data_IF_841131483983
#
_entry.id   IF_841131483983
#
_cell.length_a   1.000
_cell.length_b   1.000
_cell.length_c   1.000
_cell.angle_alpha   90.00
_cell.angle_beta   90.00
_cell.angle_gamma   90.00
#
_symmetry.space_group_name_H-M   'P 1'
#
loop_
_entity.id
_entity.type
_entity.pdbx_description
1 polymer ?
#
# COMPACT_ATOMS: atom_id res chain seq x y z
N UNK A 1 41.03 17.11 9.01
CA UNK A 1 40.49 16.05 7.78
C UNK A 1 39.29 15.04 9.13
N UNK A 2 38.53 15.42 8.74
CA UNK A 2 37.10 14.53 9.22
C UNK A 2 36.86 13.24 8.12
N UNK A 3 36.70 12.26 8.54
CA UNK A 3 37.35 10.97 7.55
C UNK A 3 35.49 10.52 7.37
N UNK A 4 35.20 11.03 6.21
CA UNK A 4 34.18 10.65 5.35
C UNK A 4 33.41 9.61 6.03
N UNK A 5 32.29 10.01 6.85
CA UNK A 5 31.51 8.38 7.37
C UNK A 5 31.63 7.68 5.91
N UNK A 6 31.13 6.24 6.15
CA UNK A 6 30.65 5.19 5.33
C UNK A 6 29.06 5.18 5.08
N UNK A 7 29.28 5.30 3.90
CA UNK A 7 27.27 5.30 3.50
C UNK A 7 26.93 4.76 4.57
N UNK A 8 26.65 2.84 4.59
CA UNK A 8 26.19 2.43 5.73
C UNK A 8 26.14 2.34 6.93
N UNK A 9 26.92 3.39 7.65
CA UNK A 9 27.00 3.92 8.65
C UNK A 9 26.30 5.29 8.97
N UNK A 10 25.88 6.07 7.62
CA UNK A 10 24.74 7.16 8.00
C UNK A 10 23.47 6.71 8.11
N UNK A 11 23.13 5.21 6.84
CA UNK A 11 22.12 4.98 6.65
C UNK A 11 21.81 3.89 8.11
N UNK A 12 22.77 3.47 9.22
CA UNK A 12 22.13 2.99 10.31
C UNK A 12 22.01 3.69 11.44
N UNK A 13 22.52 5.02 11.62
CA UNK A 13 21.98 6.05 12.44
C UNK A 13 20.95 6.88 12.00
N UNK A 14 20.51 6.70 10.86
CA UNK A 14 19.37 6.99 10.23
C UNK A 14 18.15 6.32 10.77
N UNK A 15 18.26 4.99 10.47
CA UNK A 15 17.07 4.04 11.21
C UNK A 15 17.50 3.58 12.61
N UNK A 16 18.07 4.03 12.95
CA UNK A 16 18.41 4.42 14.55
C UNK A 16 17.78 4.98 15.39
N UNK A 17 18.16 6.33 14.32
CA UNK A 17 17.29 7.74 14.89
C UNK A 17 15.68 7.29 14.96
N UNK A 18 15.21 6.54 13.47
CA UNK A 18 13.56 6.79 13.02
C UNK A 18 13.05 5.82 14.08
N UNK A 19 13.89 4.03 14.46
CA UNK A 19 12.83 3.75 15.41
C UNK A 19 12.84 3.82 16.48
N UNK A 20 14.39 4.92 17.28
CA UNK A 20 13.95 5.22 18.30
C UNK A 20 12.56 6.56 18.58
N UNK A 21 12.63 7.48 17.28
CA UNK A 21 11.37 8.46 17.49
C UNK A 21 9.81 7.79 17.18
N UNK A 22 9.97 6.97 16.52
CA UNK A 22 8.49 5.86 15.94
C UNK A 22 7.91 4.65 17.09
N UNK A 23 9.34 4.49 17.72
CA UNK A 23 8.89 2.95 18.47
C UNK A 23 8.98 3.48 19.95
N UNK A 24 10.22 4.11 20.67
CA UNK A 24 10.20 4.34 21.53
C UNK A 24 9.95 5.76 21.92
N UNK A 25 9.87 6.66 21.20
CA UNK A 25 9.35 7.92 21.66
C UNK A 25 7.74 8.21 20.51
N UNK A 26 7.16 7.01 20.37
CA UNK A 26 6.04 6.98 19.76
C UNK A 26 5.54 8.12 19.18
N UNK A 27 6.53 9.08 18.70
CA UNK A 27 6.31 10.23 17.49
C UNK A 27 5.23 10.08 16.38
N UNK A 28 4.18 10.79 16.46
CA UNK A 28 3.51 10.65 14.86
C UNK A 28 4.34 10.62 13.48
N UNK A 29 4.28 9.68 12.77
CA UNK A 29 4.92 9.42 11.86
C UNK A 29 5.47 10.31 11.16
N UNK A 30 4.59 11.40 10.31
CA UNK A 30 5.05 12.13 10.03
C UNK A 30 5.93 13.33 10.67
N UNK A 31 5.71 13.78 11.55
CA UNK A 31 7.10 14.59 12.63
C UNK A 31 8.20 13.53 13.16
N UNK A 32 8.21 12.27 13.46
CA UNK A 32 9.23 11.71 13.86
C UNK A 32 10.13 11.39 12.29
N UNK A 33 9.52 11.43 10.86
CA UNK A 33 10.36 11.28 10.22
C UNK A 33 10.66 12.66 9.54
N UNK A 34 10.11 13.50 9.75
CA UNK A 34 11.29 14.78 9.44
C UNK A 34 12.21 15.76 10.03
N UNK A 35 11.77 14.88 11.56
CA UNK A 35 12.84 15.01 12.71
C UNK A 35 14.15 14.27 12.42
N UNK A 36 13.70 13.07 11.88
CA UNK A 36 15.04 12.02 11.65
C UNK A 36 16.00 12.60 9.59
N UNK A 37 14.55 12.73 9.01
CA UNK A 37 15.48 13.57 8.10
C UNK A 37 16.15 14.99 8.63
N UNK A 38 16.34 15.97 9.00
CA UNK A 38 16.97 16.99 9.72
C UNK A 38 17.99 16.11 10.36
N UNK A 39 17.89 15.12 11.06
CA UNK A 39 19.25 14.63 12.35
C UNK A 39 20.12 14.15 11.06
N UNK A 40 19.85 13.40 10.40
CA UNK A 40 20.84 12.74 9.20
C UNK A 40 21.24 13.35 8.19
N UNK A 41 20.23 14.67 7.73
CA UNK A 41 20.94 16.20 6.64
C UNK A 41 22.42 16.66 7.62
N UNK A 42 21.97 17.20 9.04
CA UNK A 42 22.79 17.73 9.73
C UNK A 42 24.18 16.49 9.79
N UNK A 43 23.78 15.56 10.13
CA UNK A 43 24.71 14.50 10.51
C UNK A 43 25.60 14.46 8.78
N UNK A 44 25.18 14.30 8.00
CA UNK A 44 25.72 14.64 6.61
C UNK A 44 26.58 15.69 6.52
N UNK A 45 25.51 16.85 7.10
CA UNK A 45 26.38 18.13 7.01
C UNK A 45 27.58 18.10 7.74
N UNK A 46 27.97 17.51 8.86
CA UNK A 46 29.18 17.22 9.30
C UNK A 46 30.52 16.51 8.79
N UNK A 47 29.83 15.89 8.30
CA UNK A 47 30.71 14.37 7.88
C UNK A 47 31.20 14.49 6.25
N UNK A 48 30.35 14.70 5.65
CA UNK A 48 30.61 15.62 4.26
C UNK A 48 31.11 17.17 3.89
N UNK A 49 32.11 17.41 2.99
CA UNK A 49 32.40 18.73 3.23
C UNK A 49 31.39 19.72 2.43
N UNK A 50 30.91 18.74 1.37
CA UNK A 50 30.14 19.36 0.15
C UNK A 50 28.03 19.18 0.67
N UNK A 51 28.42 19.57 2.12
CA UNK A 51 26.61 19.53 2.32
C UNK A 51 26.87 20.51 3.66
N UNK A 52 26.46 21.43 3.24
CA UNK A 52 26.70 22.73 4.03
C UNK A 52 25.23 22.74 5.27
N UNK A 53 25.35 23.30 6.54
CA UNK A 53 24.51 23.13 7.54
C UNK A 53 23.16 23.99 6.96
N UNK A 54 23.16 25.08 6.83
CA UNK A 54 21.98 26.11 6.32
C UNK A 54 22.02 25.25 5.10
N UNK A 55 22.00 24.49 4.52
CA UNK A 55 21.34 24.12 3.28
C UNK A 55 19.75 22.82 3.34
N UNK A 56 20.39 21.85 4.74
CA UNK A 56 20.01 20.82 5.14
C UNK A 56 18.12 21.16 5.09
N UNK A 57 17.82 21.88 5.83
CA UNK A 57 16.13 22.24 6.47
C UNK A 57 15.67 23.01 4.39
N UNK A 58 16.55 23.15 3.29
CA UNK A 58 16.20 23.25 1.84
C UNK A 58 16.03 21.75 1.18
N UNK A 59 16.87 21.27 1.75
CA UNK A 59 17.08 20.14 0.96
C UNK A 59 16.34 19.14 1.31
N UNK A 60 16.17 18.87 2.48
CA UNK A 60 14.83 18.28 2.87
C UNK A 60 13.51 18.19 3.00
N UNK A 61 13.10 20.04 2.69
CA UNK A 61 12.26 20.65 1.80
C UNK A 61 12.01 19.92 0.43
N UNK A 62 13.40 20.43 -0.81
CA UNK A 62 13.35 19.57 -1.83
C UNK A 62 13.11 18.11 -1.85
N UNK A 63 13.44 17.53 -1.52
CA UNK A 63 13.35 15.95 -1.16
C UNK A 63 11.92 15.48 -1.09
N UNK A 64 11.36 16.07 0.26
CA UNK A 64 9.75 15.90 0.46
C UNK A 64 8.88 16.36 -0.99
N UNK A 65 8.88 17.06 -0.99
CA UNK A 65 8.18 18.18 -2.80
C UNK A 65 8.74 16.84 -3.76
N UNK A 66 9.63 16.48 -3.75
CA UNK A 66 10.13 15.33 -5.17
C UNK A 66 9.28 14.08 -4.72
N UNK A 67 9.52 13.70 -3.71
CA UNK A 67 8.99 12.35 -2.93
C UNK A 67 7.20 12.73 -3.26
N UNK A 68 6.81 13.69 -2.85
CA UNK A 68 5.25 14.00 -2.81
C UNK A 68 4.67 14.06 -4.41
N UNK A 69 5.37 14.61 -5.40
CA UNK A 69 5.49 14.64 -6.81
C UNK A 69 5.29 13.35 -7.34
N UNK A 70 6.41 12.31 -6.95
CA UNK A 70 6.58 11.29 -7.31
C UNK A 70 5.71 10.50 -7.04
N UNK A 71 5.03 9.86 -5.98
CA UNK A 71 4.59 8.97 -5.32
C UNK A 71 3.65 9.12 -4.31
N UNK A 72 3.85 10.60 -3.52
CA UNK A 72 3.53 11.54 -2.49
C UNK A 72 1.34 11.21 -2.74
N UNK A 73 1.27 12.05 -3.91
CA UNK A 73 -0.35 12.07 -4.48
C UNK A 73 -0.49 10.67 -4.94
N UNK A 74 -0.12 10.15 -5.51
CA UNK A 74 -0.88 9.19 -6.02
C UNK A 74 -1.37 7.89 -4.87
N UNK A 75 -0.31 8.15 -3.81
CA UNK A 75 -0.88 7.34 -2.52
C UNK A 75 -1.73 8.24 -1.50
N UNK A 76 -2.01 9.11 -1.57
CA UNK A 76 -3.17 10.07 -1.23
C UNK A 76 -4.14 9.81 -1.82
N UNK A 77 -4.38 9.57 -3.29
CA UNK A 77 -5.50 9.27 -4.28
C UNK A 77 -5.77 8.63 -3.75
N UNK A 78 -4.95 7.01 -3.42
CA UNK A 78 -5.66 5.40 -3.19
C UNK A 78 -6.03 5.41 -2.20
N UNK A 79 -5.89 6.41 -0.67
CA UNK A 79 -6.52 5.99 0.76
C UNK A 79 -7.72 7.01 0.26
N UNK A 80 -7.80 7.91 -0.10
CA UNK A 80 -9.02 9.15 -0.18
C UNK A 80 -9.64 7.42 -1.35
N UNK A 81 -9.84 6.95 -2.05
CA UNK A 81 -10.20 5.92 -3.03
C UNK A 81 -11.19 4.71 -2.38
N UNK A 82 -9.80 4.02 -1.18
CA UNK A 82 -10.06 2.98 -0.54
C UNK A 82 -11.14 3.23 1.21
N UNK A 83 -10.58 5.10 1.46
CA UNK A 83 -11.65 5.18 2.69
C UNK A 83 -13.14 5.37 1.84
N UNK A 84 -13.31 5.52 0.57
CA UNK A 84 -14.51 5.88 -0.14
C UNK A 84 -15.65 4.49 -0.47
N UNK A 85 -14.65 3.51 -0.74
CA UNK A 85 -15.10 2.42 -0.82
C UNK A 85 -15.26 1.59 0.56
N UNK A 86 -14.83 2.22 1.59
CA UNK A 86 -15.22 1.14 2.77
C UNK A 86 -16.53 2.51 2.92
N UNK A 87 -16.60 3.41 3.03
CA UNK A 87 -17.46 4.29 3.53
C UNK A 87 -18.98 4.18 2.52
N UNK A 88 -19.03 3.93 1.21
CA UNK A 88 -19.87 3.61 0.25
C UNK A 88 -20.34 2.36 0.57
N UNK A 89 -19.81 1.12 1.08
CA UNK A 89 -20.33 -0.12 1.39
C UNK A 89 -19.78 -1.33 0.28
N UNK A 90 -18.84 -0.58 -1.37
CA UNK A 90 -18.75 -1.18 -2.21
C UNK A 90 -17.55 -2.22 -1.81
N UNK A 91 -17.36 -2.13 -0.84
CA UNK A 91 -16.05 -3.06 -0.34
C UNK A 91 -16.83 -4.29 0.45
N UNK A 92 -18.07 -3.78 0.52
CA UNK A 92 -19.22 -5.48 1.59
C UNK A 92 -20.04 -5.61 0.16
N UNK A 93 -19.86 -5.06 -0.53
CA UNK A 93 -20.76 -5.51 -1.84
C UNK A 93 -19.72 -6.53 -2.75
N UNK A 94 -18.27 -5.98 -2.81
CA UNK A 94 -17.29 -7.16 -3.25
C UNK A 94 -17.57 -8.79 -3.01
N UNK A 95 -17.07 -8.39 -1.50
CA UNK A 95 -17.21 -10.05 -0.62
C UNK A 95 -18.19 -10.89 -0.77
N UNK A 96 -19.65 -10.30 -0.78
CA UNK A 96 -20.80 -10.81 -0.88
C UNK A 96 -21.05 -11.58 -2.33
N UNK A 97 -20.53 -10.53 -3.50
CA UNK A 97 -19.94 -11.13 -4.75
C UNK A 97 -19.16 -12.35 -5.08
N UNK A 98 -18.12 -12.26 -3.69
CA UNK A 98 -16.79 -13.51 -4.21
C UNK A 98 -17.82 -14.76 -3.32
N UNK A 99 -18.44 -14.46 -2.26
CA UNK A 99 -19.59 -15.71 -1.57
C UNK A 99 -20.57 -15.85 -2.74
N UNK A 100 -21.71 -15.27 -3.64
CA UNK A 100 -22.14 -15.69 -4.28
C UNK A 100 -21.72 -16.72 -5.21
N UNK A 101 -20.89 -16.55 -5.81
CA UNK A 101 -19.85 -17.60 -6.47
C UNK A 101 -19.21 -18.64 -6.22
N UNK A 102 -19.14 -18.61 -5.24
CA UNK A 102 -18.23 -19.91 -4.65
C UNK A 102 -19.28 -20.53 -3.38
N UNK A 103 -19.13 -21.71 -3.98
CA UNK A 103 -20.07 -22.67 -2.98
C UNK A 103 -19.22 -22.70 -1.44
N UNK A 104 -20.76 -23.53 -0.52
CA UNK A 104 -20.04 -23.12 1.21
C UNK A 104 -19.19 -24.34 1.29
N UNK A 105 -18.63 -24.62 0.73
CA UNK A 105 -17.12 -25.73 0.70
C UNK A 105 -16.17 -24.55 0.16
N UNK A 106 -16.13 -23.57 -0.40
CA UNK A 106 -15.22 -23.11 -1.01
C UNK A 106 -14.64 -21.81 -0.23
N UNK A 107 -15.75 -21.41 1.20
CA UNK A 107 -15.81 -20.42 1.71
C UNK A 107 -13.95 -19.83 1.95
N UNK A 108 -12.93 -20.40 2.64
CA UNK A 108 -11.82 -20.27 2.84
C UNK A 108 -11.20 -19.50 1.49
N UNK A 109 -11.32 -20.03 -0.02
CA UNK A 109 -10.70 -19.08 -1.47
C UNK A 109 -11.77 -18.13 -1.22
N UNK A 110 -13.11 -17.86 -1.23
CA UNK A 110 -14.27 -16.55 -1.43
C UNK A 110 -13.31 -15.78 -0.24
N UNK A 111 -13.15 -16.00 1.06
CA UNK A 111 -12.19 -14.76 1.63
C UNK A 111 -10.90 -14.16 1.47
N UNK A 112 -10.42 -15.42 1.01
CA UNK A 112 -8.87 -15.28 0.48
C UNK A 112 -8.85 -14.46 -0.80
N UNK A 113 -9.58 -14.75 -1.54
CA UNK A 113 -9.68 -13.94 -3.12
C UNK A 113 -10.14 -12.67 -2.64
N UNK A 114 -11.22 -12.65 -2.04
CA UNK A 114 -11.96 -11.25 -1.72
C UNK A 114 -11.27 -10.15 -0.81
N UNK A 115 -10.23 -10.73 0.16
CA UNK A 115 -9.72 -9.96 0.83
C UNK A 115 -8.35 -9.72 0.17
N UNK A 116 -7.96 -10.65 -0.58
CA UNK A 116 -6.57 -9.97 -1.92
C UNK A 116 -7.18 -9.34 -2.35
N UNK A 117 -8.23 -8.80 -3.11
CA UNK A 117 -8.44 -7.93 -3.93
C UNK A 117 -8.90 -6.49 -3.59
N UNK A 118 -9.34 -6.55 -2.17
CA UNK A 118 -9.79 -4.83 -1.75
C UNK A 118 -8.77 -4.58 -0.99
N UNK A 119 -7.51 -5.20 -0.43
CA UNK A 119 -6.15 -4.98 0.14
C UNK A 119 -5.33 -4.30 -1.26
N UNK A 120 -5.50 -4.05 -2.22
CA UNK A 120 -4.92 -3.77 -3.59
C UNK A 120 -5.40 -2.01 -3.12
N UNK A 121 -6.39 -1.48 -3.24
CA UNK A 121 -6.77 -0.13 -2.85
C UNK A 121 -6.79 0.12 -1.05
N UNK A 122 -7.22 -0.44 -0.41
CA UNK A 122 -7.81 -0.61 1.18
C UNK A 122 -6.44 -1.09 1.85
N UNK A 123 -5.97 -0.23 3.32
CA UNK A 123 -5.23 -0.90 4.07
C UNK A 123 -5.29 -2.20 4.80
N UNK A 124 -4.61 -2.83 5.21
CA UNK A 124 -4.53 -4.38 5.67
C UNK A 124 -5.41 -4.32 6.44
N UNK A 125 -5.33 -3.18 7.77
CA UNK A 125 -5.89 -3.13 8.69
C UNK A 125 -7.79 -2.91 8.47
N UNK A 126 -7.84 -2.25 7.66
CA UNK A 126 -9.33 -1.43 7.30
C UNK A 126 -9.88 -2.79 6.80
N UNK A 127 -9.14 -3.83 5.85
CA UNK A 127 -9.48 -5.00 5.28
C UNK A 127 -9.98 -6.04 5.93
N UNK A 128 -8.85 -5.94 6.99
CA UNK A 128 -8.72 -7.09 8.04
C UNK A 128 -10.49 -7.38 9.04
N UNK A 129 -10.49 -5.72 9.82
CA UNK A 129 -11.24 -5.60 10.13
C UNK A 129 -12.56 -5.34 9.66
N UNK A 130 -13.06 -5.44 8.38
CA UNK A 130 -13.88 -5.51 7.46
C UNK A 130 -14.52 -7.06 7.38
N UNK A 131 -13.52 -7.70 7.48
CA UNK A 131 -13.39 -8.96 7.00
C UNK A 131 -13.78 -10.05 8.72
N UNK A 132 -13.23 -9.62 8.95
CA UNK A 132 -13.64 -10.22 10.65
C UNK A 132 -14.82 -10.44 11.17
N UNK A 133 -15.79 -9.48 11.08
CA UNK A 133 -16.99 -9.81 11.37
C UNK A 133 -17.83 -10.87 10.57
N UNK A 134 -17.92 -11.16 8.89
CA UNK A 134 -17.71 -11.63 7.65
C UNK A 134 -17.39 -13.19 8.35
N UNK A 135 -16.16 -13.60 8.44
CA UNK A 135 -15.67 -14.88 8.94
C UNK A 135 -16.03 -14.98 10.07
N UNK A 136 -16.31 -14.44 10.92
CA UNK A 136 -17.47 -14.69 12.14
C UNK A 136 -18.28 -15.29 11.86
N UNK A 137 -19.71 -14.16 11.15
CA UNK A 137 -20.98 -15.22 10.91
C UNK A 137 -20.74 -16.57 9.80
N UNK A 138 -19.72 -16.49 9.25
CA UNK A 138 -19.03 -17.83 8.56
C UNK A 138 -19.33 -18.86 9.32
N UNK A 139 -18.36 -18.79 10.30
CA UNK A 139 -18.12 -19.45 11.31
C UNK A 139 -19.59 -20.32 12.40
N UNK A 140 -20.35 -19.00 12.71
CA UNK A 140 -21.81 -19.42 12.73
C UNK A 140 -22.79 -19.69 11.93
N UNK A 141 -22.22 -20.00 10.69
CA UNK A 141 -23.45 -20.38 9.83
C UNK A 141 -23.04 -21.70 9.72
N UNK A 142 -21.45 -22.09 9.22
CA UNK A 142 -21.47 -23.90 8.69
C UNK A 142 -20.42 -23.99 9.96
N UNK A 143 -20.12 -23.33 11.17
CA UNK A 143 -20.18 -24.08 12.73
C UNK A 143 -18.43 -24.95 12.61
N UNK A 144 -17.68 -24.41 11.21
CA UNK A 144 -16.29 -24.64 11.61
C UNK A 144 -15.18 -23.43 11.01
N UNK A 145 -14.21 -23.88 11.60
CA UNK A 145 -13.08 -23.12 10.54
C UNK A 145 -12.68 -22.27 10.90
N UNK A 146 -13.22 -20.84 11.98
CA UNK A 146 -13.12 -19.39 12.37
C UNK A 146 -11.11 -19.51 11.95
N UNK A 147 -10.36 -20.18 12.59
CA UNK A 147 -9.15 -20.07 12.47
C UNK A 147 -8.88 -19.74 11.34
N UNK A 148 -8.75 -20.70 10.50
CA UNK A 148 -8.80 -20.63 9.01
C UNK A 148 -9.03 -19.25 7.85
N UNK A 149 -10.23 -18.97 8.06
CA UNK A 149 -11.08 -17.82 8.12
C UNK A 149 -10.42 -16.44 8.22
N UNK A 150 -10.11 -16.36 9.34
CA UNK A 150 -9.05 -15.04 9.81
C UNK A 150 -7.20 -15.37 9.61
N UNK A 151 -7.45 -16.89 9.23
CA UNK A 151 -5.72 -16.70 8.19
C UNK A 151 -5.63 -16.23 6.95
N UNK A 152 -6.70 -17.15 6.10
CA UNK A 152 -6.78 -16.50 4.71
C UNK A 152 -7.37 -15.35 4.73
N UNK A 153 -8.37 -14.55 5.15
CA UNK A 153 -7.87 -13.08 5.17
C UNK A 153 -7.04 -12.20 5.42
N UNK A 154 -5.99 -12.44 6.32
CA UNK A 154 -4.82 -12.01 6.73
C UNK A 154 -3.80 -12.17 5.93
N UNK A 155 -3.51 -13.62 5.52
CA UNK A 155 -2.86 -13.75 4.31
C UNK A 155 -2.66 -13.07 3.07
N UNK A 156 -4.20 -13.33 2.67
CA UNK A 156 -4.68 -12.39 1.28
C UNK A 156 -4.48 -11.22 1.84
N UNK A 157 -4.92 -10.24 2.43
CA UNK A 157 -4.79 -8.75 2.84
C UNK A 157 -3.25 -8.28 2.95
N UNK A 158 -2.51 -8.93 3.29
CA UNK A 158 -0.92 -8.31 3.97
C UNK A 158 -0.15 -8.60 2.58
N UNK A 159 -0.55 -9.89 1.86
CA UNK A 159 0.43 -10.08 0.82
C UNK A 159 0.22 -9.20 -0.51
N UNK A 160 -0.82 -9.15 -0.90
CA UNK A 160 -1.35 -7.82 -1.90
C UNK A 160 -1.36 -6.35 -1.48
N UNK A 161 -1.62 -5.95 -0.09
CA UNK A 161 -0.85 -5.09 0.48
C UNK A 161 0.45 -4.66 0.84
N UNK A 162 1.29 -5.59 0.40
CA UNK A 162 2.79 -5.37 0.82
C UNK A 162 3.47 -5.55 -0.61
N UNK A 163 2.83 -6.30 -1.80
CA UNK A 163 3.86 -6.28 -2.94
C UNK A 163 3.14 -5.68 -3.97
N UNK A 164 1.82 -5.27 -3.56
CA UNK A 164 1.28 -5.37 -4.89
C UNK A 164 1.43 -3.51 -5.15
N UNK A 165 1.38 -2.99 -5.74
CA UNK A 165 0.81 -0.86 -5.75
C UNK A 165 -0.55 -0.96 -6.24
N UNK A 166 -0.88 -0.18 -5.80
CA UNK A 166 -0.60 1.01 -5.53
C UNK A 166 -0.39 1.80 -4.07
N UNK A 167 -0.04 0.42 -3.02
CA UNK A 167 0.55 0.82 -1.85
C UNK A 167 1.53 1.09 -1.56
N UNK A 168 1.97 2.48 -0.89
CA UNK A 168 2.79 2.74 -0.14
C UNK A 168 4.22 2.12 0.03
N UNK A 169 4.07 1.24 0.24
CA UNK A 169 5.32 0.28 0.14
C UNK A 169 6.50 0.30 -1.09
N UNK A 170 5.76 -0.62 -2.25
CA UNK A 170 5.81 -1.09 -3.45
C UNK A 170 6.00 -0.12 -4.58
N UNK A 171 5.26 1.30 -3.98
CA UNK A 171 5.20 2.36 -4.86
C UNK A 171 6.36 3.21 -4.51
N UNK A 172 7.00 3.06 -3.45
CA UNK A 172 8.08 3.87 -3.21
C UNK A 172 9.45 2.94 -3.42
N UNK A 173 9.17 1.63 -3.49
CA UNK A 173 10.24 0.99 -4.24
C UNK A 173 10.44 0.54 -5.37
N UNK A 174 9.22 1.09 -6.44
CA UNK A 174 8.82 0.94 -7.55
C UNK A 174 9.49 2.78 -7.92
N UNK A 175 9.50 3.79 -7.49
CA UNK A 175 9.73 4.88 -7.87
C UNK A 175 11.61 4.95 -7.61
N UNK A 176 11.70 4.44 -6.66
CA UNK A 176 13.51 4.77 -6.42
C UNK A 176 14.11 3.43 -7.57
N UNK A 177 13.22 2.78 -8.01
CA UNK A 177 14.24 1.69 -9.12
C UNK A 177 14.49 2.08 -10.38
N UNK A 178 13.11 3.21 -10.49
CA UNK A 178 12.73 4.09 -11.70
C UNK A 178 13.60 5.40 -12.15
N UNK A 179 14.70 5.10 -10.90
CA UNK A 179 15.03 6.92 -11.35
C UNK A 179 16.47 6.67 -12.07
N UNK A 180 17.10 5.37 -12.78
CA UNK A 180 17.62 4.58 -13.65
C UNK A 180 17.16 4.92 -15.05
N UNK A 181 15.83 5.50 -15.45
CA UNK A 181 15.41 5.90 -16.28
C UNK A 181 14.70 4.87 -17.04
N UNK A 182 13.79 4.29 -16.47
CA UNK A 182 12.49 3.19 -17.34
C UNK A 182 11.64 3.41 -16.08
N UNK A 183 9.99 3.26 -16.86
CA UNK A 183 9.27 3.53 -16.11
C UNK A 183 8.62 1.64 -15.72
N UNK A 184 9.13 1.35 -14.33
CA UNK A 184 8.82 0.01 -13.92
C UNK A 184 7.93 -0.55 -13.25
N UNK A 185 6.38 0.77 -12.66
CA UNK A 185 5.58 0.67 -12.44
C UNK A 185 4.99 -0.75 -12.77
N UNK A 186 4.69 -0.96 -14.12
CA UNK A 186 3.79 -1.91 -14.77
C UNK A 186 4.10 -3.22 -14.09
N UNK A 187 5.61 -3.25 -14.59
CA UNK A 187 6.10 -4.70 -14.22
C UNK A 187 7.04 -5.10 -12.42
N UNK A 188 6.12 -3.83 -11.66
CA UNK A 188 6.45 -3.83 -10.65
C UNK A 188 4.87 -4.31 -10.09
N UNK A 189 3.69 -4.00 -10.59
CA UNK A 189 2.80 -5.16 -10.28
C UNK A 189 2.57 -6.67 -10.80
N UNK A 190 2.91 -6.53 -12.11
CA UNK A 190 2.84 -8.29 -12.47
C UNK A 190 3.71 -9.29 -11.44
N UNK A 191 5.12 -8.34 -11.03
CA UNK A 191 6.00 -9.44 -10.24
C UNK A 191 5.21 -9.31 -8.82
N UNK A 192 4.98 -7.77 -8.44
CA UNK A 192 4.46 -8.03 -7.56
C UNK A 192 2.72 -9.11 -6.97
N UNK A 193 2.11 -9.17 -8.42
CA UNK A 193 0.84 -10.06 -8.22
C UNK A 193 1.90 -11.73 -8.43
N UNK A 194 2.72 -11.73 -9.04
CA UNK A 194 2.90 -12.72 -9.16
C UNK A 194 3.78 -13.47 -8.38
N UNK A 195 4.36 -12.64 -7.15
CA UNK A 195 5.00 -12.85 -6.05
C UNK A 195 3.57 -13.48 -4.41
N UNK A 196 2.61 -11.87 -4.62
CA UNK A 196 1.81 -12.25 -3.49
C UNK A 196 1.04 -13.50 -3.92
N UNK A 197 0.40 -13.94 -5.29
CA UNK A 197 -0.76 -14.71 -5.14
C UNK A 197 -0.07 -15.87 -4.92
N UNK A 198 1.18 -16.86 -4.69
CA UNK A 198 1.57 -17.62 -4.39
C UNK A 198 1.83 -17.60 -2.78
N UNK A 199 2.44 -16.56 -2.54
CA UNK A 199 2.91 -16.10 -0.86
C UNK A 199 1.70 -16.64 -0.07
N UNK A 200 0.48 -15.93 -0.61
CA UNK A 200 -0.88 -15.49 -0.12
C UNK A 200 -1.63 -17.05 -0.24
N UNK A 201 -1.38 -17.56 -1.10
CA UNK A 201 -2.43 -18.95 -0.99
C UNK A 201 -1.39 -20.11 0.22
N UNK A 202 -0.32 -20.08 0.02
CA UNK A 202 0.64 -20.81 1.11
C UNK A 202 0.44 -20.69 2.38
N UNK A 203 0.88 -19.06 2.29
CA UNK A 203 0.37 -18.67 3.93
C UNK A 203 -1.09 -18.68 4.69
N UNK A 204 -1.88 -18.67 3.36
CA UNK A 204 -3.29 -18.22 3.40
C UNK A 204 -3.69 -19.94 3.66
N UNK A 205 -4.25 -20.59 2.65
CA UNK A 205 -4.57 -21.67 2.30
C UNK A 205 -4.03 -22.73 3.10
N UNK A 206 -2.83 -23.12 2.54
CA UNK A 206 -1.55 -24.15 3.10
C UNK A 206 -1.52 -24.17 4.40
N UNK A 207 -0.63 -23.00 5.16
CA UNK A 207 -0.59 -22.92 6.79
C UNK A 207 -1.84 -22.86 6.93
N UNK A 208 -2.81 -21.91 7.01
CA UNK A 208 -4.10 -21.61 7.14
C UNK A 208 -4.98 -23.64 7.58
N UNK A 209 -4.85 -23.94 6.75
CA UNK A 209 -5.57 -25.49 6.98
C UNK A 209 -4.60 -25.98 7.95
N UNK A 210 -3.62 -26.26 8.07
CA UNK A 210 -2.64 -26.58 8.82
C UNK A 210 -2.58 -26.79 9.89
N UNK A 211 -3.03 -25.02 10.58
CA UNK A 211 -3.04 -24.05 11.61
C UNK A 211 -4.29 -24.94 12.39
N UNK A 212 -5.64 -24.57 11.19
CA UNK A 212 -7.18 -24.89 11.87
C UNK A 212 -7.29 -26.80 11.89
N UNK A 213 -6.20 -27.32 11.55
CA UNK A 213 -6.41 -28.77 11.77
C UNK A 213 -5.74 -29.00 13.47
N UNK A 214 -5.23 -27.53 13.92
CA UNK A 214 -4.35 -27.88 15.55
C UNK A 214 -4.94 -27.03 16.64
N UNK A 215 -5.76 -25.85 16.06
CA UNK A 215 -6.61 -24.91 16.67
C UNK A 215 -7.59 -24.61 16.57
N UNK A 216 -8.36 -24.74 17.63
CA UNK A 216 -10.25 -24.61 17.64
C UNK A 216 -10.12 -23.28 18.35
N UNK A 217 -10.26 -21.89 17.29
CA UNK A 217 -10.69 -20.54 17.87
C UNK A 217 -11.94 -20.68 18.33
N UNK A 218 -12.67 -20.67 19.89
CA UNK A 218 -13.79 -20.44 20.28
C UNK A 218 -14.35 -18.94 19.28
N UNK A 219 -15.90 -19.10 19.49
CA UNK A 219 -16.48 -17.59 19.26
C UNK A 219 -16.06 -17.09 20.26
N UNK A 220 -15.57 -15.90 20.46
CA UNK A 220 -15.45 -14.96 21.52
C UNK A 220 -16.73 -13.89 21.34
N UNK A 221 -17.25 -13.23 22.28
CA UNK A 221 -18.09 -11.96 21.66
C UNK A 221 -16.92 -11.11 21.80
N UNK A 222 -16.85 -9.95 20.29
CA UNK A 222 -15.91 -9.39 20.05
C UNK A 222 -15.53 -8.30 20.95
N UNK A 223 -14.13 -7.92 21.01
CA UNK A 223 -13.54 -6.89 21.66
C UNK A 223 -12.54 -5.53 20.71
N UNK A 224 -13.83 -4.89 21.40
CA UNK A 224 -12.79 -3.27 20.93
C UNK A 224 -13.46 -2.32 20.10
N UNK A 225 -13.84 -2.76 18.83
CA UNK A 225 -15.23 -2.08 17.77
C UNK A 225 -16.36 -2.58 17.99
N UNK A 226 -17.39 -2.03 18.62
CA UNK A 226 -18.64 -2.29 18.66
C UNK A 226 -19.11 -3.34 17.49
N UNK A 227 -19.08 -4.95 18.20
CA UNK A 227 -19.52 -5.44 17.26
C UNK A 227 -20.64 -5.19 16.34
N UNK A 228 -21.74 -4.73 16.67
CA UNK A 228 -22.79 -3.88 16.47
C UNK A 228 -22.31 -3.27 15.20
N UNK A 229 -21.18 -2.46 15.03
CA UNK A 229 -21.04 -1.31 13.95
C UNK A 229 -20.57 -2.28 12.63
N UNK A 230 -19.88 -3.21 13.18
CA UNK A 230 -19.26 -4.45 12.20
C UNK A 230 -20.46 -5.21 11.77
N UNK A 231 -21.30 -5.66 12.68
CA UNK A 231 -22.39 -6.46 12.64
C UNK A 231 -23.33 -5.83 11.46
N UNK A 232 -23.56 -4.70 11.77
CA UNK A 232 -24.61 -3.80 11.17
C UNK A 232 -23.90 -3.92 9.57
N UNK A 233 -22.81 -3.50 9.66
CA UNK A 233 -22.52 -3.39 8.13
C UNK A 233 -22.18 -4.12 7.32
N UNK A 234 -22.04 -5.40 8.48
CA UNK A 234 -22.27 -6.76 7.66
C UNK A 234 -23.63 -7.53 7.53
N UNK A 235 -24.48 -7.01 7.81
CA UNK A 235 -25.79 -7.42 7.58
C UNK A 235 -26.81 -6.19 6.62
N UNK A 236 -26.60 -5.07 6.51
CA UNK A 236 -26.73 -4.13 5.56
C UNK A 236 -27.91 -5.05 4.41
N UNK A 237 -28.85 -4.61 3.87
CA UNK A 237 -29.47 -5.40 2.93
C UNK A 237 -28.90 -5.61 1.60
N UNK A 238 -28.78 -6.03 0.60
CA UNK A 238 -27.64 -6.26 -0.59
C UNK A 238 -28.26 -5.10 -1.66
N UNK A 239 -29.10 -4.42 -1.46
CA UNK A 239 -29.99 -3.69 -2.34
C UNK A 239 -30.26 -2.44 -2.13
N UNK A 240 -29.07 -2.13 -0.66
CA UNK A 240 -28.61 -0.62 -0.07
C UNK A 240 -27.89 -0.87 -0.82
N UNK A 241 -26.89 -1.87 -1.63
CA UNK A 241 -25.14 -1.61 -1.94
C UNK A 241 -24.53 -0.99 -3.32
N UNK A 242 -24.04 -0.84 -3.95
CA UNK A 242 -23.54 -0.77 -5.04
C UNK A 242 -23.38 -2.26 -5.95
N UNK A 243 -23.54 -2.07 -6.98
CA UNK A 243 -23.45 -3.38 -7.80
C UNK A 243 -22.28 -3.49 -7.92
N UNK A 244 -21.66 -4.45 -8.28
CA UNK A 244 -20.75 -5.37 -8.46
C UNK A 244 -19.67 -4.67 -9.08
N UNK A 245 -20.12 -4.29 -10.62
CA UNK A 245 -19.51 -3.52 -11.43
C UNK A 245 -19.09 -2.22 -11.07
N UNK A 246 -20.42 -1.27 -10.27
CA UNK A 246 -19.94 0.00 -9.66
C UNK A 246 -18.88 0.05 -8.33
N UNK A 247 -18.93 -1.12 -7.35
CA UNK A 247 -18.01 -1.45 -6.59
C UNK A 247 -16.40 -1.27 -7.00
N UNK A 248 -16.48 -2.38 -8.47
CA UNK A 248 -14.63 -2.47 -9.04
C UNK A 248 -14.73 -1.32 -10.11
N UNK A 249 -15.36 -0.37 -10.33
CA UNK A 249 -15.21 0.56 -10.85
C UNK A 249 -13.86 1.55 -10.55
N UNK A 250 -13.39 1.70 -9.16
CA UNK A 250 -12.59 2.73 -8.54
C UNK A 250 -10.92 1.62 -8.68
N UNK A 251 -11.80 0.63 -8.36
CA UNK A 251 -10.20 -0.04 -8.72
C UNK A 251 -9.82 -0.14 -9.64
N UNK A 252 -10.36 -0.88 -10.97
CA UNK A 252 -10.19 -0.71 -12.34
C UNK A 252 -9.65 0.04 -12.80
N UNK A 253 -10.53 1.39 -12.17
CA UNK A 253 -9.61 2.74 -12.65
C UNK A 253 -8.27 3.21 -12.85
N UNK A 254 -8.36 2.77 -11.03
CA UNK A 254 -7.26 2.81 -10.93
C UNK A 254 -6.02 1.77 -11.83
N UNK A 255 -6.22 0.81 -11.90
CA UNK A 255 -5.34 -0.14 -12.76
C UNK A 255 -5.10 0.17 -14.16
N UNK A 256 -6.23 0.46 -14.70
CA UNK A 256 -6.71 1.03 -16.05
C UNK A 256 -5.72 2.33 -16.46
N UNK A 257 -5.51 3.20 -15.28
CA UNK A 257 -4.95 4.51 -15.75
C UNK A 257 -3.68 4.28 -15.59
N UNK A 258 -2.96 3.66 -14.58
CA UNK A 258 -1.92 2.94 -14.22
C UNK A 258 -1.05 2.52 -15.09
N UNK A 259 -1.81 1.68 -15.81
CA UNK A 259 -1.55 0.86 -17.22
C UNK A 259 -1.46 1.92 -18.13
N UNK A 260 -2.26 2.53 -18.44
CA UNK A 260 -2.60 3.72 -19.57
C UNK A 260 -1.10 4.13 -19.71
N UNK A 261 -0.56 5.00 -18.41
CA UNK A 261 0.54 5.48 -18.26
C UNK A 261 1.69 4.93 -18.93
N UNK A 262 2.34 3.59 -18.30
CA UNK A 262 2.90 2.77 -18.22
C UNK A 262 3.22 2.63 -19.82
N UNK A 263 1.99 2.43 -20.44
CA UNK A 263 1.81 1.95 -22.06
C UNK A 263 2.05 3.58 -22.83
N UNK A 264 1.39 4.64 -22.65
CA UNK A 264 2.04 5.65 -23.30
C UNK A 264 3.37 5.86 -22.84
N UNK A 265 4.02 5.43 -21.89
CA UNK A 265 5.32 5.64 -21.36
C UNK A 265 6.41 5.09 -22.38
N UNK A 266 5.88 3.71 -22.41
CA UNK A 266 6.53 3.17 -23.20
C UNK A 266 6.74 3.09 -24.53
N UNK A 267 5.63 3.17 -24.86
CA UNK A 267 5.42 3.70 -26.99
C UNK A 267 6.02 5.01 -26.75
N UNK A 268 6.28 6.22 -26.26
CA UNK A 268 6.26 7.51 -26.21
C UNK A 268 8.25 7.56 -26.15
N UNK A 269 8.71 6.37 -25.79
CA UNK A 269 10.33 6.19 -25.86
C UNK A 269 10.50 5.31 -27.10
N UNK A 270 9.89 4.93 -27.71
CA UNK A 270 9.82 3.88 -29.53
C UNK A 270 9.27 5.02 -30.21
N UNK A 271 8.37 6.09 -30.10
CA UNK A 271 8.40 6.98 -31.11
C UNK A 271 8.89 8.14 -31.05
N UNK A 272 10.35 8.88 -31.55
CA UNK A 272 10.52 9.91 -31.34
C UNK A 272 9.74 11.17 -31.84
N UNK A 273 8.57 11.21 -32.41
CA UNK A 273 7.61 11.68 -32.82
C UNK A 273 6.73 13.10 -31.40
N UNK A 274 6.48 12.27 -30.57
CA UNK A 274 6.33 12.25 -29.27
C UNK A 274 6.95 13.26 -28.12
N UNK A 275 8.18 13.92 -28.43
CA UNK A 275 8.84 14.29 -28.03
C UNK A 275 9.02 15.55 -27.69
N UNK A 276 8.15 16.13 -28.57
CA UNK A 276 8.16 17.93 -29.02
C UNK A 276 7.46 18.27 -27.74
N UNK A 277 7.06 17.96 -26.42
CA UNK A 277 6.53 19.16 -25.72
C UNK A 277 7.35 19.35 -24.31
N UNK A 278 8.72 18.44 -24.23
CA UNK A 278 9.16 19.07 -23.36
C UNK A 278 10.23 19.78 -23.34
N UNK A 279 10.09 21.24 -24.08
CA UNK A 279 10.90 22.29 -23.69
C UNK A 279 11.10 22.43 -22.08
N UNK A 280 12.30 22.39 -22.10
CA UNK A 280 12.61 22.99 -20.64
C UNK A 280 12.34 24.84 -20.62
N UNK A 281 12.26 25.47 -19.71
CA UNK A 281 12.06 26.98 -19.75
C UNK A 281 13.56 27.31 -20.23
N UNK A 282 14.34 28.24 -20.81
CA UNK A 282 15.14 29.01 -21.35
C UNK A 282 16.04 29.04 -19.88
N UNK A 283 17.19 28.88 -19.88
CA UNK A 283 18.46 29.57 -18.97
C UNK A 283 18.24 30.70 -19.11
N UNK A 284 18.08 31.17 -17.94
CA UNK A 284 18.10 33.10 -17.84
C UNK A 284 19.90 32.82 -17.43
N UNK A 285 20.26 33.38 -18.59
CA UNK A 285 21.82 33.53 -18.33
C UNK A 285 22.29 34.11 -19.36
N UNK A 286 22.56 35.63 -19.91
CA UNK A 286 23.36 36.96 -20.21
C UNK A 286 22.90 37.96 -19.59
N UNK A 287 23.63 37.73 -18.36
CA UNK A 287 23.94 39.15 -17.83
C UNK A 287 25.28 39.73 -18.60
N UNK A 288 25.10 40.75 -19.64
CA UNK A 288 26.45 41.34 -20.29
C UNK A 288 26.03 42.93 -19.78
N UNK A 289 26.82 43.11 -19.36
CA UNK A 289 27.17 44.65 -19.14
C UNK A 289 26.63 45.69 -20.07
N UNK A 290 25.80 46.65 -19.47
CA UNK A 290 26.20 47.86 -19.52
C UNK A 290 25.33 48.71 -18.12
#
# INVERSE_FOLDING_TARGET
>A
MVAALPPITAFAVGVAVVVLLLVVWDLPAFVGLVIAALLVGTTNAYFLPDVAFGNVPGNVATAFGNNMAGIGIPILMAAIIGKSMLESGAADRIVRSFRSTLSDENVDFALWGSSSFLAIPVFFDNVFYLMAPLARSMRARIGKNYALYLVVVGAGAATTHVFVPPTPGPLAVADQLSQGGQSILGTTIVVGLATAIPSALVAGIVYGRFLNARIDIPLRDAMGTSAEELEERAQRESDALPSFAESGLPIAAAIVLVASNTIVSSFGDAIPSCRTTRRSPPSSATRTSR
#
